data_IF_982970150554
#
_entry.id   IF_982970150554
#
_cell.length_a   1.000
_cell.length_b   1.000
_cell.length_c   1.000
_cell.angle_alpha   90.00
_cell.angle_beta   90.00
_cell.angle_gamma   90.00
#
_symmetry.space_group_name_H-M   'P 1'
#
loop_
_entity.id
_entity.type
_entity.pdbx_description
1 polymer ?
#
# COMPACT_ATOMS: atom_id res chain seq x y z
N UNK A 1 65.21 33.02 67.95
CA UNK A 1 66.14 33.04 67.03
C UNK A 1 65.96 33.44 65.45
N UNK A 2 65.99 35.38 65.25
CA UNK A 2 65.50 35.89 63.69
C UNK A 2 64.54 36.19 63.48
N UNK A 3 63.89 36.92 63.38
CA UNK A 3 63.72 38.25 62.02
C UNK A 3 63.25 37.68 60.61
N UNK A 4 62.75 37.95 59.75
CA UNK A 4 61.92 39.40 59.59
C UNK A 4 60.89 39.09 58.38
N UNK A 5 60.43 39.67 58.39
CA UNK A 5 59.54 40.71 57.40
C UNK A 5 59.22 40.67 55.84
N UNK A 6 58.51 41.06 55.04
CA UNK A 6 57.88 41.93 54.11
C UNK A 6 57.84 41.30 52.65
N UNK A 7 56.75 42.06 52.40
CA UNK A 7 56.33 42.43 51.31
C UNK A 7 56.32 41.79 49.88
N UNK A 8 55.42 41.64 49.24
CA UNK A 8 54.81 42.26 47.93
C UNK A 8 55.46 42.11 46.80
N UNK A 9 54.79 41.90 45.74
CA UNK A 9 54.51 42.53 44.14
C UNK A 9 55.13 41.74 42.73
N UNK A 10 54.49 42.15 41.74
CA UNK A 10 54.85 41.73 40.37
C UNK A 10 55.37 40.61 39.56
N UNK A 11 55.49 40.09 38.77
CA UNK A 11 54.28 40.58 37.46
C UNK A 11 53.92 39.55 36.64
N UNK A 12 53.84 39.51 35.52
CA UNK A 12 53.70 38.94 34.04
C UNK A 12 53.13 37.92 34.14
N UNK A 13 51.94 37.38 33.02
CA UNK A 13 52.52 37.02 31.68
C UNK A 13 53.14 35.30 31.61
N UNK A 14 52.09 34.55 31.14
CA UNK A 14 51.25 33.62 29.75
C UNK A 14 50.25 33.24 29.90
N UNK A 15 49.88 33.80 28.78
CA UNK A 15 49.04 33.33 27.77
C UNK A 15 48.66 32.38 27.14
N UNK A 16 48.65 30.79 27.98
CA UNK A 16 48.74 30.00 26.75
C UNK A 16 46.89 29.69 26.45
N UNK A 17 46.55 30.27 25.33
CA UNK A 17 45.36 30.02 24.71
C UNK A 17 45.07 28.59 23.76
N UNK A 18 44.86 27.54 24.69
CA UNK A 18 44.77 25.96 23.47
C UNK A 18 43.81 26.36 23.15
N UNK A 19 43.05 26.63 22.09
CA UNK A 19 41.96 26.79 21.21
C UNK A 19 41.99 25.45 20.86
N UNK A 20 41.06 24.51 21.76
CA UNK A 20 40.46 23.23 21.63
C UNK A 20 39.06 23.86 19.98
N UNK A 21 39.46 24.11 18.83
CA UNK A 21 38.38 24.34 18.11
C UNK A 21 38.43 22.77 17.38
N UNK A 22 36.84 22.21 18.35
CA UNK A 22 36.19 21.60 18.33
C UNK A 22 35.88 21.97 16.50
N UNK A 23 35.81 21.76 15.88
CA UNK A 23 34.92 21.74 14.54
C UNK A 23 33.60 21.02 14.53
N UNK A 24 32.92 21.02 15.06
CA UNK A 24 31.78 20.06 14.83
C UNK A 24 31.13 20.66 12.99
N UNK A 25 31.73 19.47 12.76
CA UNK A 25 31.45 18.93 11.25
C UNK A 25 29.86 18.96 11.47
N UNK A 26 28.68 20.13 11.50
CA UNK A 26 28.11 19.43 11.14
C UNK A 26 26.93 18.90 9.89
N UNK A 27 27.12 17.74 9.98
CA UNK A 27 27.20 16.67 9.12
C UNK A 27 25.43 16.95 8.98
N UNK A 28 24.77 18.09 8.50
CA UNK A 28 23.62 17.97 7.60
C UNK A 28 23.69 16.75 6.64
N UNK A 29 23.06 15.45 7.42
CA UNK A 29 22.70 14.61 6.81
C UNK A 29 21.34 15.64 6.64
N UNK A 30 21.37 16.12 5.26
CA UNK A 30 19.99 15.98 4.50
C UNK A 30 20.19 14.22 4.21
N UNK A 31 18.85 13.71 4.72
CA UNK A 31 18.44 12.71 4.89
C UNK A 31 18.42 12.98 3.12
N UNK A 32 18.95 12.06 2.28
CA UNK A 32 18.18 12.50 1.11
C UNK A 32 17.13 11.64 1.15
N UNK A 33 15.97 11.66 0.20
CA UNK A 33 14.61 11.81 0.34
C UNK A 33 14.78 10.07 -0.54
N UNK A 34 14.57 8.71 0.39
CA UNK A 34 15.35 8.04 -0.16
C UNK A 34 15.09 7.13 -0.86
N UNK A 35 15.79 7.06 -2.25
CA UNK A 35 15.19 7.11 -3.74
C UNK A 35 14.40 6.25 -4.02
N UNK A 36 13.10 6.36 -4.08
CA UNK A 36 12.47 5.69 -4.51
C UNK A 36 12.70 4.58 -5.13
N UNK A 37 12.70 3.34 -4.51
CA UNK A 37 13.03 2.20 -5.94
C UNK A 37 11.59 2.26 -6.72
N UNK A 38 11.83 2.32 -7.75
CA UNK A 38 10.73 2.30 -9.18
C UNK A 38 9.50 1.05 -8.72
N UNK A 39 9.94 0.38 -7.94
CA UNK A 39 9.16 -0.75 -7.12
C UNK A 39 8.51 -0.97 -6.38
N UNK A 40 8.82 0.12 -5.18
CA UNK A 40 8.51 0.05 -3.88
C UNK A 40 6.91 0.54 -3.72
N UNK A 41 5.78 -0.44 -4.56
CA UNK A 41 3.89 0.14 -4.28
C UNK A 41 3.65 0.43 -2.98
N UNK A 42 4.12 -0.25 -1.51
CA UNK A 42 3.97 0.59 -0.59
C UNK A 42 3.86 2.04 0.04
N UNK A 43 4.66 2.86 -1.12
CA UNK A 43 4.87 3.99 -0.69
C UNK A 43 3.78 5.58 -0.85
N UNK A 44 2.83 5.06 -1.21
CA UNK A 44 1.74 5.81 -1.39
C UNK A 44 1.03 5.56 -0.29
N UNK A 45 0.02 6.43 0.01
CA UNK A 45 -1.29 6.33 0.98
C UNK A 45 -2.51 5.39 0.09
N UNK A 46 -2.32 6.00 -1.29
CA UNK A 46 -3.51 5.27 -1.59
C UNK A 46 -3.36 3.68 -2.06
N UNK A 47 -1.58 3.32 -2.35
CA UNK A 47 -1.42 2.03 -2.48
C UNK A 47 -1.76 1.15 -1.13
N UNK A 48 -1.30 1.77 0.10
CA UNK A 48 -1.88 1.05 1.39
C UNK A 48 -3.33 1.47 1.55
N UNK A 49 -3.92 2.27 1.22
CA UNK A 49 -5.36 2.21 1.04
C UNK A 49 -6.34 1.18 0.32
N UNK A 50 -5.79 0.84 -0.80
CA UNK A 50 -6.11 -0.29 -1.79
C UNK A 50 -5.83 -1.47 -0.68
N UNK A 51 -4.55 -1.56 -0.79
CA UNK A 51 -4.09 -2.98 0.17
C UNK A 51 -5.16 -3.43 1.06
N UNK A 52 -4.97 -2.74 2.28
CA UNK A 52 -5.93 -2.76 3.26
C UNK A 52 -7.57 -2.69 3.05
N UNK A 53 -7.91 -2.20 2.45
CA UNK A 53 -9.39 -2.54 1.77
C UNK A 53 -9.76 -3.39 1.23
N UNK A 54 -8.96 -3.75 0.05
CA UNK A 54 -8.78 -5.54 0.08
C UNK A 54 -8.89 -6.80 0.93
N UNK A 55 -7.60 -6.44 1.77
CA UNK A 55 -7.23 -7.08 2.91
C UNK A 55 -8.25 -7.76 3.93
N UNK A 56 -9.18 -6.40 4.27
CA UNK A 56 -9.97 -6.11 5.58
C UNK A 56 -11.49 -6.78 4.89
N UNK A 57 -11.38 -6.56 3.72
CA UNK A 57 -12.40 -6.92 3.16
C UNK A 57 -12.82 -8.06 2.67
N UNK A 58 -11.81 -9.24 2.14
CA UNK A 58 -11.84 -10.66 1.76
C UNK A 58 -12.00 -10.83 3.66
N UNK A 59 -11.45 -10.70 4.63
CA UNK A 59 -11.88 -11.45 5.90
C UNK A 59 -13.15 -11.24 6.13
N UNK A 60 -13.73 -10.00 6.04
CA UNK A 60 -14.89 -9.38 6.03
C UNK A 60 -16.07 -10.36 5.39
N UNK A 61 -16.23 -10.78 4.34
CA UNK A 61 -17.12 -10.96 3.41
C UNK A 61 -16.94 -12.47 3.69
N UNK A 62 -15.12 -13.28 3.87
CA UNK A 62 -15.64 -14.63 4.45
C UNK A 62 -15.15 -15.30 2.97
N UNK A 63 -14.40 -15.12 1.86
CA UNK A 63 -13.96 -15.23 0.86
C UNK A 63 -13.64 -16.39 1.01
N UNK A 64 -13.36 -17.48 0.15
CA UNK A 64 -13.23 -18.92 -0.07
C UNK A 64 -11.76 -18.92 -0.80
N UNK A 65 -10.93 -19.58 -0.65
CA UNK A 65 -9.73 -19.73 -1.45
C UNK A 65 -10.15 -20.16 -3.07
N UNK A 66 -11.42 -20.97 -3.17
CA UNK A 66 -11.81 -21.49 -4.58
C UNK A 66 -12.79 -20.08 -5.22
N UNK A 67 -13.12 -18.84 -4.62
CA UNK A 67 -13.42 -17.63 -5.12
C UNK A 67 -12.44 -16.96 -5.23
N UNK A 68 -11.03 -16.92 -4.36
CA UNK A 68 -9.73 -16.36 -4.90
C UNK A 68 -9.64 -16.66 -6.41
N UNK A 69 -9.36 -17.99 -6.25
CA UNK A 69 -8.35 -18.36 -7.16
C UNK A 69 -9.31 -18.04 -8.71
N UNK A 70 -10.69 -17.80 -8.90
CA UNK A 70 -11.42 -16.86 -9.95
C UNK A 70 -10.84 -15.89 -10.09
N UNK A 71 -9.84 -14.83 -9.35
CA UNK A 71 -9.54 -13.47 -9.66
C UNK A 71 -7.96 -14.09 -9.58
N UNK A 72 -7.38 -14.82 -8.69
CA UNK A 72 -6.13 -14.54 -8.98
C UNK A 72 -5.37 -16.33 -9.27
N UNK A 73 -5.91 -16.94 -10.51
CA UNK A 73 -5.58 -17.95 -10.82
C UNK A 73 -4.24 -18.54 -9.99
N UNK A 74 -4.17 -19.99 -9.63
CA UNK A 74 -3.11 -20.42 -9.08
C UNK A 74 -2.22 -20.72 -10.62
N UNK A 75 -0.76 -20.48 -10.86
CA UNK A 75 0.00 -21.25 -11.65
C UNK A 75 0.33 -22.43 -11.75
N UNK A 76 1.17 -23.00 -12.20
CA UNK A 76 1.47 -24.75 -12.54
C UNK A 76 2.00 -25.05 -10.94
N UNK A 77 3.02 -23.87 -10.12
CA UNK A 77 3.18 -25.03 -8.82
C UNK A 77 2.10 -24.18 -7.81
N UNK A 78 1.17 -23.84 -7.93
CA UNK A 78 -0.24 -23.79 -7.18
C UNK A 78 -0.01 -22.32 -6.73
N UNK A 79 1.14 -21.51 -6.36
CA UNK A 79 0.95 -20.38 -6.01
C UNK A 79 0.48 -19.48 -7.04
N UNK A 80 -0.61 -18.35 -6.36
CA UNK A 80 -0.98 -17.29 -7.14
C UNK A 80 0.09 -16.80 -8.19
N UNK A 81 -1.48 -16.41 -9.05
CA UNK A 81 -0.23 -15.79 -10.79
C UNK A 81 -1.35 -14.53 -11.00
N UNK A 82 -0.37 -13.81 -11.34
CA UNK A 82 -0.65 -12.74 -11.53
C UNK A 82 -1.70 -12.44 -12.96
N UNK A 83 -3.13 -11.93 -13.05
CA UNK A 83 -3.76 -12.06 -14.12
C UNK A 83 -4.08 -10.88 -14.86
N UNK A 84 -3.18 -10.76 -16.17
CA UNK A 84 -3.88 -9.89 -16.81
C UNK A 84 -5.03 -9.61 -17.28
N UNK A 85 -5.56 -10.53 -16.77
CA UNK A 85 -7.52 -10.54 -17.62
C UNK A 85 -7.82 -9.25 -16.40
N UNK A 86 -7.38 -9.13 -15.33
CA UNK A 86 -8.14 -8.64 -13.82
C UNK A 86 -6.87 -7.12 -13.18
N UNK A 87 -6.19 -7.52 -13.79
CA UNK A 87 -4.75 -6.42 -13.39
C UNK A 87 -4.14 -5.94 -14.60
N UNK A 88 -3.49 -4.69 -13.77
CA UNK A 88 -2.15 -3.95 -14.39
C UNK A 88 -0.98 -4.23 -13.90
N UNK A 89 -0.08 -4.63 -14.74
CA UNK A 89 0.97 -5.11 -14.11
C UNK A 89 2.07 -3.80 -13.86
N UNK A 90 2.04 -2.81 -14.30
CA UNK A 90 2.72 -1.36 -13.53
C UNK A 90 1.62 -0.34 -12.82
N UNK A 91 0.50 -0.86 -12.97
CA UNK A 91 -0.12 0.24 -11.90
C UNK A 91 -0.14 0.37 -10.42
N UNK A 92 -0.26 1.41 -10.02
CA UNK A 92 0.34 1.36 -8.80
C UNK A 92 -0.74 0.98 -7.62
N UNK A 93 -2.68 0.84 -8.56
CA UNK A 93 -3.70 0.40 -7.94
C UNK A 93 -3.73 -1.39 -7.65
N UNK A 94 -3.57 -1.59 -9.23
CA UNK A 94 -3.75 -2.69 -9.22
C UNK A 94 -2.69 -3.66 -8.35
N UNK A 95 -1.37 -3.36 -8.00
CA UNK A 95 -0.54 -4.19 -7.02
C UNK A 95 -0.86 -4.46 -5.50
N UNK A 96 -0.88 -3.29 -5.27
CA UNK A 96 -1.33 -3.63 -3.49
C UNK A 96 -2.90 -4.55 -3.13
N UNK A 97 -3.32 -4.60 -4.65
CA UNK A 97 -4.94 -5.26 -4.47
C UNK A 97 -4.32 -6.76 -4.78
N UNK A 98 -3.33 -7.03 -5.86
CA UNK A 98 -3.18 -8.34 -6.11
C UNK A 98 -2.16 -8.97 -4.48
N UNK A 99 -1.29 -8.14 -3.81
CA UNK A 99 -0.75 -8.51 -2.84
C UNK A 99 -1.37 -8.94 -2.22
N UNK A 100 -2.62 -7.99 -1.79
CA UNK A 100 -3.23 -8.65 -0.38
C UNK A 100 -4.32 -9.58 -1.07
N UNK A 101 -4.88 -9.89 -2.01
CA UNK A 101 -5.54 -11.28 -2.16
C UNK A 101 -3.75 -12.60 -2.58
N UNK A 102 -2.85 -12.20 -2.87
CA UNK A 102 -2.12 -13.53 -2.67
C UNK A 102 -1.38 -13.41 -1.11
N UNK A 103 -1.51 -12.22 -0.52
CA UNK A 103 -1.44 -12.51 1.03
C UNK A 103 -2.36 -13.54 1.96
N UNK A 104 -3.50 -12.89 1.40
CA UNK A 104 -5.18 -13.88 1.86
C UNK A 104 -5.01 -15.12 1.64
N UNK A 105 -4.50 -14.97 0.41
CA UNK A 105 -4.65 -16.56 -0.29
C UNK A 105 -3.79 -17.31 0.84
N UNK A 106 -2.82 -17.05 1.27
CA UNK A 106 -1.54 -18.17 2.10
C UNK A 106 -2.13 -17.54 3.74
N UNK A 107 -3.00 -16.94 3.96
CA UNK A 107 -3.22 -17.06 5.14
C UNK A 107 -3.54 -18.98 6.11
N UNK A 108 -2.56 -18.74 7.35
CA UNK A 108 -2.86 -19.72 7.77
C UNK A 108 -4.52 -20.11 8.18
N UNK A 109 -4.75 -21.33 9.08
CA UNK A 109 -6.15 -21.21 10.00
C UNK A 109 -6.26 -20.96 11.17
N UNK A 110 -7.44 -20.08 11.63
CA UNK A 110 -7.29 -19.18 13.03
C UNK A 110 -7.44 -19.89 13.97
N UNK A 111 -6.44 -20.59 14.70
CA UNK A 111 -6.70 -21.09 16.02
C UNK A 111 -6.84 -20.75 17.40
N UNK A 112 -7.32 -21.86 18.26
CA UNK A 112 -8.16 -21.21 19.53
C UNK A 112 -9.56 -21.15 18.78
N UNK A 113 -10.03 -21.48 17.75
CA UNK A 113 -11.65 -22.10 17.82
C UNK A 113 -12.06 -23.37 17.86
N UNK A 114 -13.25 -23.42 17.77
CA UNK A 114 -14.04 -24.91 18.50
C UNK A 114 -13.96 -25.48 16.90
N UNK A 115 -13.94 -24.63 15.80
CA UNK A 115 -13.87 -25.10 14.46
C UNK A 115 -13.14 -24.76 13.55
N UNK A 116 -12.19 -25.25 12.72
CA UNK A 116 -11.25 -24.88 12.11
C UNK A 116 -11.81 -23.39 10.86
N UNK A 117 -11.58 -22.61 11.48
CA UNK A 117 -11.57 -21.12 10.19
C UNK A 117 -10.55 -20.29 9.45
N UNK A 118 -10.60 -20.40 8.78
CA UNK A 118 -9.24 -19.61 8.08
C UNK A 118 -9.86 -17.64 7.69
N UNK A 119 -11.43 -17.93 7.81
CA UNK A 119 -12.13 -16.43 7.77
C UNK A 119 -12.67 -15.86 9.00
N UNK A 120 -13.74 -14.77 8.68
CA UNK A 120 -14.52 -14.52 9.34
C UNK A 120 -16.09 -14.16 8.89
N UNK A 121 -16.23 -13.88 7.99
CA UNK A 121 -17.47 -13.59 7.08
C UNK A 121 -18.04 -15.07 6.60
N UNK A 122 -19.57 -14.86 6.39
CA UNK A 122 -20.11 -15.55 5.94
C UNK A 122 -20.28 -16.20 4.40
N UNK A 123 -19.14 -15.73 3.67
CA UNK A 123 -18.48 -16.23 2.33
C UNK A 123 -19.68 -14.27 1.00
N UNK A 124 -18.96 -14.68 -0.13
CA UNK A 124 -19.61 -14.12 -0.93
C UNK A 124 -20.94 -14.44 -1.23
N UNK A 125 -21.84 -13.71 -1.73
CA UNK A 125 -22.84 -14.02 -2.17
C UNK A 125 -23.13 -14.16 -3.42
N UNK A 126 -24.33 -15.06 -3.53
CA UNK A 126 -24.38 -16.29 -4.55
C UNK A 126 -24.13 -15.43 -5.88
N UNK A 127 -24.34 -14.20 -6.25
CA UNK A 127 -24.73 -13.56 -7.46
C UNK A 127 -23.25 -13.23 -7.72
N UNK A 128 -22.65 -12.53 -7.09
CA UNK A 128 -21.35 -12.30 -7.30
C UNK A 128 -20.10 -13.58 -7.75
N UNK A 129 -20.35 -14.44 -6.60
CA UNK A 129 -19.74 -15.62 -7.22
C UNK A 129 -20.52 -16.30 -8.37
N UNK A 130 -21.51 -16.17 -9.04
CA UNK A 130 -22.21 -16.70 -10.27
C UNK A 130 -21.31 -16.04 -11.57
N UNK A 131 -21.20 -14.27 -11.32
CA UNK A 131 -20.64 -13.38 -12.01
C UNK A 131 -18.91 -13.73 -12.23
N UNK A 132 -18.35 -14.21 -10.89
CA UNK A 132 -17.19 -14.63 -11.48
C UNK A 132 -17.11 -15.76 -11.73
N UNK A 133 -17.75 -16.85 -11.65
CA UNK A 133 -17.78 -18.05 -12.59
C UNK A 133 -18.18 -18.22 -13.81
N UNK A 134 -18.71 -16.79 -14.58
CA UNK A 134 -19.26 -16.71 -15.71
C UNK A 134 -18.30 -16.92 -16.97
N UNK A 135 -18.78 -17.22 -18.06
CA UNK A 135 -17.52 -17.54 -19.02
C UNK A 135 -17.24 -16.45 -19.74
N UNK A 136 -18.50 -14.65 -19.49
CA UNK A 136 -18.01 -13.86 -19.56
C UNK A 136 -16.78 -12.92 -18.67
N UNK A 137 -15.92 -12.51 -19.44
CA UNK A 137 -15.01 -11.92 -18.93
C UNK A 137 -15.49 -10.32 -18.56
N UNK A 138 -16.65 -9.88 -18.86
CA UNK A 138 -16.76 -8.34 -18.78
C UNK A 138 -17.92 -8.80 -17.17
N UNK A 139 -18.89 -9.64 -17.07
CA UNK A 139 -19.15 -10.03 -16.00
C UNK A 139 -18.57 -10.79 -15.36
N UNK A 140 -17.13 -11.20 -15.13
CA UNK A 140 -16.22 -11.53 -13.86
C UNK A 140 -15.43 -10.23 -13.71
N UNK A 141 -15.24 -9.06 -14.35
CA UNK A 141 -14.76 -7.61 -14.23
C UNK A 141 -15.63 -7.15 -13.52
N UNK A 142 -17.15 -7.11 -13.64
CA UNK A 142 -17.93 -6.25 -13.23
C UNK A 142 -18.12 -6.90 -11.93
N UNK A 143 -18.04 -8.11 -11.04
CA UNK A 143 -17.57 -8.50 -10.20
C UNK A 143 -16.77 -8.17 -9.15
N UNK A 144 -15.53 -8.25 -9.66
CA UNK A 144 -14.59 -7.75 -9.17
C UNK A 144 -14.31 -6.73 -8.55
N UNK A 145 -15.13 -5.76 -9.84
CA UNK A 145 -15.21 -3.58 -9.38
C UNK A 145 -16.22 -3.52 -8.64
N UNK A 146 -17.35 -4.26 -8.28
CA UNK A 146 -17.99 -4.30 -7.37
C UNK A 146 -17.75 -4.52 -6.05
N UNK A 147 -16.72 -5.73 -6.15
CA UNK A 147 -16.01 -5.81 -4.38
C UNK A 147 -14.86 -4.77 -4.45
N UNK A 148 -14.23 -4.67 -4.78
CA UNK A 148 -13.01 -3.07 -4.84
C UNK A 148 -13.85 -2.20 -4.53
N UNK A 149 -14.59 -1.63 -5.13
CA UNK A 149 -15.45 -0.64 -5.22
C UNK A 149 -16.16 -0.37 -3.11
N UNK A 150 -17.33 -1.62 -3.20
CA UNK A 150 -17.10 -1.94 -1.68
C UNK A 150 -16.19 -1.74 -0.60
N UNK A 151 -15.20 -2.60 -1.02
CA UNK A 151 -14.30 -2.79 0.35
C UNK A 151 -13.73 -1.47 0.26
N UNK A 152 -13.26 -0.31 -0.80
CA UNK A 152 -12.25 0.91 -0.75
C UNK A 152 -13.23 1.87 0.01
N UNK A 153 -14.53 1.73 -0.49
CA UNK A 153 -15.90 2.40 0.16
C UNK A 153 -15.57 2.36 1.42
N UNK A 154 -15.72 1.45 2.27
CA UNK A 154 -16.32 0.79 3.66
C UNK A 154 -14.81 1.22 4.47
N UNK A 155 -13.48 0.85 3.63
CA UNK A 155 -12.51 1.30 4.21
C UNK A 155 -12.24 2.56 4.68
N UNK A 156 -12.70 3.62 3.58
CA UNK A 156 -12.30 5.06 3.42
C UNK A 156 -13.52 5.72 4.83
N UNK A 157 -14.80 5.21 5.33
CA UNK A 157 -15.48 5.37 5.90
C UNK A 157 -15.17 4.73 7.36
N UNK A 158 -13.99 3.86 7.55
CA UNK A 158 -13.56 3.56 9.26
C UNK A 158 -11.96 4.23 8.91
N UNK A 159 -11.59 5.04 8.07
CA UNK A 159 -10.36 6.00 8.10
C UNK A 159 -11.19 7.18 9.10
N UNK A 160 -12.26 8.13 8.93
CA UNK A 160 -13.00 8.95 9.19
C UNK A 160 -12.10 10.14 8.92
N UNK A 161 -11.71 10.70 7.90
CA UNK A 161 -10.98 11.76 6.79
C UNK A 161 -11.50 12.84 6.92
N UNK A 162 -11.22 14.38 7.27
CA UNK A 162 -11.65 15.18 6.70
C UNK A 162 -12.25 15.66 5.29
N UNK A 163 -13.11 16.57 4.79
CA UNK A 163 -12.80 16.85 3.48
C UNK A 163 -11.98 16.65 2.38
N UNK A 164 -11.06 17.38 3.24
CA UNK A 164 -9.53 17.58 2.51
C UNK A 164 -9.14 16.79 2.45
N UNK A 165 -8.55 15.50 3.45
CA UNK A 165 -8.09 14.56 3.72
C UNK A 165 -8.21 13.41 2.31
N UNK A 166 -9.86 13.64 1.91
CA UNK A 166 -10.80 12.81 1.61
C UNK A 166 -10.23 13.06 -0.03
N UNK A 167 -10.20 14.00 0.09
CA UNK A 167 -9.85 14.58 -1.76
C UNK A 167 -8.51 14.87 -2.07
N UNK A 168 -7.49 14.98 -0.90
CA UNK A 168 -5.91 14.80 -1.19
C UNK A 168 -5.89 12.82 -1.37
N UNK A 169 -6.74 11.82 -1.12
CA UNK A 169 -6.48 10.50 -1.23
C UNK A 169 -7.16 10.12 -2.36
N UNK A 170 -8.31 10.90 -2.90
CA UNK A 170 -8.80 10.88 -4.21
C UNK A 170 -8.02 11.37 -5.41
N UNK A 171 -7.50 12.77 -5.04
CA UNK A 171 -6.10 12.96 -6.45
C UNK A 171 -5.34 11.70 -6.39
N UNK A 172 -4.56 11.19 -5.38
CA UNK A 172 -3.68 10.19 -5.22
C UNK A 172 -4.09 8.92 -5.77
N UNK A 173 -5.27 8.42 -5.57
CA UNK A 173 -6.14 7.34 -6.33
C UNK A 173 -6.42 7.48 -7.85
N UNK A 174 -6.62 8.92 -8.42
CA UNK A 174 -6.71 9.09 -9.89
C UNK A 174 -5.61 9.57 -10.67
N UNK A 175 -4.46 9.48 -10.20
CA UNK A 175 -3.06 9.60 -10.68
C UNK A 175 -2.74 8.39 -10.88
N UNK A 176 -2.87 7.38 -9.55
CA UNK A 176 -2.46 6.13 -10.02
C UNK A 176 -3.11 5.39 -11.07
N UNK A 177 -4.73 5.69 -10.99
CA UNK A 177 -5.22 5.28 -12.23
C UNK A 177 -4.72 5.93 -13.94
N UNK A 178 -4.62 6.83 -13.82
CA UNK A 178 -3.91 7.16 -14.86
C UNK A 178 -2.66 6.75 -14.85
N UNK A 179 -1.65 6.48 -13.77
CA UNK A 179 -0.46 5.39 -14.12
C UNK A 179 -0.88 4.14 -14.75
N UNK A 180 -1.36 3.80 -14.10
CA UNK A 180 -1.53 2.12 -14.67
C UNK A 180 -2.78 2.30 -15.90
N UNK A 181 -3.42 3.36 -16.42
CA UNK A 181 -4.02 3.40 -17.96
C UNK A 181 -2.94 3.70 -18.88
N UNK A 182 -2.76 4.73 -18.72
CA UNK A 182 -1.52 4.85 -19.24
C UNK A 182 -0.64 3.82 -20.25
N UNK A 183 0.12 3.18 -19.37
CA UNK A 183 0.67 1.39 -19.40
C UNK A 183 0.09 0.60 -20.40
N UNK A 184 -1.64 0.48 -20.04
CA UNK A 184 -2.08 0.16 -20.94
C UNK A 184 -1.90 0.77 -22.57
N UNK A 185 -2.60 1.92 -22.38
CA UNK A 185 -2.02 2.60 -23.78
C UNK A 185 -0.61 2.46 -24.62
N UNK A 186 -0.10 2.36 -23.75
CA UNK A 186 1.67 2.44 -24.45
C UNK A 186 2.00 0.66 -24.47
N UNK A 187 2.20 0.29 -23.78
CA UNK A 187 2.64 -1.22 -23.09
C UNK A 187 2.23 -2.28 -24.14
N UNK A 188 1.49 -2.91 -24.91
CA UNK A 188 0.61 -4.13 -25.17
C UNK A 188 -0.08 -4.39 -26.64
N UNK A 189 1.20 -4.68 -27.76
CA UNK A 189 0.78 -5.48 -29.12
C UNK A 189 0.26 -6.25 -28.30
N UNK A 190 -0.99 -6.73 -28.38
CA UNK A 190 -1.43 -8.04 -29.11
C UNK A 190 -2.05 -8.70 -28.10
N UNK A 191 -2.00 -8.25 -26.41
CA UNK A 191 -2.69 -8.93 -25.36
C UNK A 191 -3.81 -7.74 -24.55
N UNK A 192 -5.03 -7.55 -25.44
CA UNK A 192 -6.00 -6.75 -25.18
C UNK A 192 -6.15 -5.29 -24.89
N UNK A 193 -6.18 -4.65 -25.95
CA UNK A 193 -6.95 -3.05 -25.61
C UNK A 193 -8.18 -3.05 -24.62
N UNK A 194 -7.72 -3.12 -23.62
CA UNK A 194 -8.83 -2.77 -22.68
C UNK A 194 -9.30 -1.53 -21.98
N UNK A 195 -10.28 -1.22 -22.14
CA UNK A 195 -10.74 0.28 -21.68
C UNK A 195 -11.19 0.31 -20.33
N UNK A 196 -11.22 -0.24 -19.37
CA UNK A 196 -11.47 -0.38 -18.29
C UNK A 196 -10.48 -1.31 -17.44
N UNK A 197 -10.22 -1.46 -15.82
CA UNK A 197 -9.23 -2.24 -14.93
C UNK A 197 -10.48 -2.11 -13.79
N UNK A 198 -11.22 -3.44 -13.53
CA UNK A 198 -12.22 -3.66 -12.30
C UNK A 198 -11.43 -3.07 -10.89
N UNK A 199 -9.90 -3.18 -10.74
CA UNK A 199 -9.77 -2.85 -10.01
C UNK A 199 -9.72 -1.22 -9.68
N UNK A 200 -8.65 -0.74 -10.84
CA UNK A 200 -8.13 0.88 -10.82
C UNK A 200 -10.22 1.66 -10.69
N UNK A 201 -11.04 1.25 -11.35
CA UNK A 201 -12.01 1.55 -11.47
C UNK A 201 -13.19 1.46 -10.29
N UNK A 202 -12.92 0.59 -9.62
CA UNK A 202 -13.35 -0.02 -8.28
C UNK A 202 -13.16 0.76 -7.44
N UNK A 203 -11.74 1.15 -7.24
CA UNK A 203 -11.16 1.84 -6.64
C UNK A 203 -11.54 3.29 -6.22
N UNK A 204 -10.94 3.77 -7.55
CA UNK A 204 -11.17 5.62 -7.79
C UNK A 204 -12.83 5.76 -7.63
N UNK A 205 -13.58 4.72 -8.12
CA UNK A 205 -14.77 5.38 -8.15
C UNK A 205 -15.67 5.03 -6.66
N UNK A 206 -15.12 4.11 -5.95
CA UNK A 206 -15.29 4.26 -4.43
C UNK A 206 -15.01 5.51 -4.07
N UNK A 207 -14.10 6.26 -4.33
CA UNK A 207 -13.43 7.56 -4.04
C UNK A 207 -14.59 8.53 -3.83
N UNK A 208 -14.87 9.10 -5.38
CA UNK A 208 -16.36 9.59 -5.74
C UNK A 208 -17.20 9.71 -5.29
N UNK A 209 -17.31 8.33 -4.64
CA UNK A 209 -18.89 8.30 -4.55
C UNK A 209 -19.63 8.94 -2.77
N UNK A 210 -20.05 9.84 -2.87
CA UNK A 210 -20.87 10.49 -1.70
C UNK A 210 -22.12 9.96 -1.87
#
# INVERSE_FOLDING_TARGET
MKMNRSYNTFTSLSLIALSLASAIVSSALAAEPARRTPHSWPGTRASQLVFFAVLEGLYRDGVTNSDVDLIIPPSTNGAPRFDPEHFVYACPLCHPAFEAFRLYRHRDRIFGLKAPMDTFGPGLDDNIRSQLRSPNPESRRKAIETLISRWVAQRLELMRLTPEERADITREMEQGRKQGMGALKNGLTGLQLRKNCPICDGSFGACKLK
#
